data_IF_481034992764
#
_entry.id   IF_481034992764
#
_cell.length_a   1.000
_cell.length_b   1.000
_cell.length_c   1.000
_cell.angle_alpha   90.00
_cell.angle_beta   90.00
_cell.angle_gamma   90.00
#
_symmetry.space_group_name_H-M   'P 1'
#
loop_
_entity.id
_entity.type
_entity.pdbx_description
1 polymer ?
#
# COMPACT_ATOMS: atom_id res chain seq x y z
N UNK A 1 -67.64 4.42 36.82
CA UNK A 1 -66.41 4.91 35.77
C UNK A 1 -67.50 6.00 34.81
N UNK A 2 -67.21 7.34 34.88
CA UNK A 2 -67.75 8.17 34.29
C UNK A 2 -67.18 8.29 32.59
N UNK A 3 -68.86 8.17 31.79
CA UNK A 3 -67.64 8.03 30.57
C UNK A 3 -68.17 9.09 29.34
N UNK A 4 -67.72 10.34 30.08
CA UNK A 4 -68.17 11.94 29.91
C UNK A 4 -67.01 11.83 28.37
N UNK A 5 -67.03 12.76 27.62
CA UNK A 5 -66.40 12.97 26.66
C UNK A 5 -64.97 14.06 26.98
N UNK A 6 -65.30 14.81 28.00
CA UNK A 6 -64.39 15.22 28.78
C UNK A 6 -62.73 14.40 29.50
N UNK A 7 -63.54 13.60 30.12
CA UNK A 7 -62.51 12.59 30.78
C UNK A 7 -61.89 11.84 30.16
N UNK A 8 -62.66 11.29 28.85
CA UNK A 8 -62.59 9.90 28.15
C UNK A 8 -61.31 10.25 26.96
N UNK A 9 -61.66 11.47 26.27
CA UNK A 9 -61.01 12.49 25.20
C UNK A 9 -60.65 13.77 25.24
N UNK A 10 -60.06 14.21 26.54
CA UNK A 10 -59.81 14.86 27.23
C UNK A 10 -59.07 16.10 25.82
N UNK A 11 -58.49 15.80 24.95
CA UNK A 11 -57.65 16.22 23.79
C UNK A 11 -58.96 17.01 22.72
N UNK A 12 -60.06 16.57 22.57
CA UNK A 12 -61.61 16.89 21.57
C UNK A 12 -62.05 18.03 22.45
N UNK A 13 -62.07 18.18 23.85
CA UNK A 13 -62.42 19.50 24.42
C UNK A 13 -61.63 20.68 23.67
N UNK A 14 -60.84 21.14 23.64
CA UNK A 14 -59.98 22.11 23.05
C UNK A 14 -60.65 22.11 21.26
N UNK A 15 -61.31 21.55 20.65
CA UNK A 15 -62.21 21.54 19.50
C UNK A 15 -63.85 21.73 19.66
N UNK A 16 -64.33 21.88 20.89
CA UNK A 16 -65.31 21.99 21.62
C UNK A 16 -65.70 23.89 21.03
N UNK A 17 -66.95 23.75 20.03
CA UNK A 17 -67.46 25.39 19.94
C UNK A 17 -68.71 25.84 21.05
N UNK A 18 -68.16 26.76 21.29
CA UNK A 18 -68.77 27.60 22.36
C UNK A 18 -70.23 27.76 22.06
N UNK A 19 -70.89 27.44 20.85
CA UNK A 19 -72.17 27.77 20.29
C UNK A 19 -72.91 26.52 21.01
N UNK A 20 -72.27 25.06 21.49
CA UNK A 20 -73.11 24.08 21.73
C UNK A 20 -73.52 24.60 23.38
N UNK A 21 -73.04 25.70 24.11
CA UNK A 21 -74.11 26.11 25.37
C UNK A 21 -75.03 26.49 25.36
N UNK A 22 -75.99 25.91 26.60
CA UNK A 22 -75.58 25.49 27.54
C UNK A 22 -75.05 23.91 27.81
N UNK A 23 -74.69 23.45 26.98
CA UNK A 23 -74.18 21.75 26.54
C UNK A 23 -72.63 21.76 26.88
N UNK A 24 -71.95 21.55 28.08
CA UNK A 24 -71.09 21.56 28.06
C UNK A 24 -69.91 19.91 27.92
N UNK A 25 -69.01 19.46 27.23
CA UNK A 25 -68.36 17.97 27.48
C UNK A 25 -68.32 17.26 28.35
N UNK A 26 -68.87 18.09 29.52
CA UNK A 26 -69.27 16.89 31.07
C UNK A 26 -70.20 16.38 30.80
N UNK A 27 -71.15 16.80 30.19
CA UNK A 27 -72.92 16.86 30.56
C UNK A 27 -72.84 15.60 28.53
N UNK A 28 -72.10 14.91 27.92
CA UNK A 28 -72.26 14.05 27.31
C UNK A 28 -71.60 12.78 26.99
N UNK A 29 -71.36 11.92 26.58
CA UNK A 29 -70.35 10.68 26.23
C UNK A 29 -69.59 10.71 25.12
N UNK A 30 -68.71 10.11 25.31
CA UNK A 30 -68.13 9.73 23.96
C UNK A 30 -68.26 9.37 23.02
N UNK A 31 -69.52 8.32 23.46
CA UNK A 31 -69.89 7.42 21.93
C UNK A 31 -71.55 8.39 21.43
N UNK A 32 -71.97 9.21 21.98
CA UNK A 32 -73.22 9.67 21.57
C UNK A 32 -73.29 10.07 20.44
N UNK A 33 -74.70 9.82 19.32
CA UNK A 33 -74.87 10.46 18.68
C UNK A 33 -75.35 11.34 18.20
N UNK A 34 -75.40 12.55 19.36
CA UNK A 34 -75.94 13.80 19.16
C UNK A 34 -75.06 15.21 18.62
N UNK A 35 -75.43 15.41 17.63
CA UNK A 35 -74.05 16.14 16.66
C UNK A 35 -74.35 17.41 17.17
N UNK A 36 -73.22 17.91 17.58
CA UNK A 36 -72.42 19.02 18.23
C UNK A 36 -71.81 19.99 17.17
N UNK A 37 -71.31 20.99 17.69
CA UNK A 37 -70.61 22.30 16.86
C UNK A 37 -69.29 21.50 17.45
N UNK A 38 -68.32 21.32 16.31
CA UNK A 38 -66.68 21.54 16.58
C UNK A 38 -65.92 22.76 15.47
N UNK A 39 -65.12 23.16 16.55
CA UNK A 39 -63.89 23.98 16.00
C UNK A 39 -62.36 23.68 15.55
N UNK A 40 -62.02 23.93 14.60
CA UNK A 40 -60.82 23.05 13.73
C UNK A 40 -59.82 24.09 13.71
N UNK A 41 -58.68 23.44 14.10
CA UNK A 41 -57.21 24.66 14.32
C UNK A 41 -57.44 25.33 13.26
N UNK A 42 -57.96 25.45 12.22
CA UNK A 42 -58.33 25.98 10.90
C UNK A 42 -59.19 27.46 11.25
N UNK A 43 -60.08 27.28 12.31
CA UNK A 43 -61.14 28.41 12.74
C UNK A 43 -62.18 27.58 12.27
N UNK A 44 -62.02 26.92 11.10
CA UNK A 44 -63.41 26.46 10.72
C UNK A 44 -64.89 25.76 11.35
N UNK A 45 -65.46 26.17 12.25
CA UNK A 45 -66.80 25.55 12.73
C UNK A 45 -67.74 24.31 12.22
N UNK A 46 -68.06 23.03 12.29
CA UNK A 46 -68.59 21.99 11.89
C UNK A 46 -69.40 21.36 12.70
N UNK A 47 -70.37 21.06 11.98
CA UNK A 47 -71.54 19.97 12.91
C UNK A 47 -70.53 18.33 12.52
N UNK A 48 -70.53 17.69 13.33
CA UNK A 48 -70.60 15.80 13.55
C UNK A 48 -71.29 15.50 14.67
N UNK A 49 -71.49 14.29 14.51
CA UNK A 49 -71.46 13.76 16.13
C UNK A 49 -70.76 13.25 16.92
N UNK A 50 -70.56 12.96 18.95
CA UNK A 50 -69.91 13.21 19.20
C UNK A 50 -68.63 11.29 18.90
N UNK A 51 -70.00 10.91 18.73
CA UNK A 51 -69.20 9.14 18.46
C UNK A 51 -68.56 9.37 17.15
N UNK A 52 -68.69 9.93 16.05
CA UNK A 52 -67.92 10.06 14.97
C UNK A 52 -66.68 11.51 15.47
N UNK A 53 -67.12 11.84 15.97
CA UNK A 53 -65.58 13.21 16.36
C UNK A 53 -64.25 11.76 17.22
N UNK A 54 -64.88 10.96 18.41
CA UNK A 54 -64.17 9.96 18.96
C UNK A 54 -63.58 9.14 18.31
N UNK A 55 -64.58 8.93 17.24
CA UNK A 55 -64.05 7.52 16.54
C UNK A 55 -62.88 7.80 15.17
N UNK A 56 -62.27 9.78 15.01
CA UNK A 56 -61.46 9.92 14.60
C UNK A 56 -61.99 10.79 13.18
N UNK A 57 -63.12 10.89 13.35
CA UNK A 57 -63.63 12.18 12.25
C UNK A 57 -63.35 13.25 11.95
N UNK A 58 -62.11 13.93 11.57
CA UNK A 58 -61.92 15.31 11.31
C UNK A 58 -62.23 16.35 10.55
N UNK A 59 -62.03 17.80 10.81
CA UNK A 59 -62.52 19.22 10.61
C UNK A 59 -62.49 18.29 8.93
N UNK A 60 -63.17 18.78 7.98
CA UNK A 60 -63.88 18.60 6.60
C UNK A 60 -62.44 19.23 5.96
N UNK A 61 -62.03 20.71 6.35
CA UNK A 61 -61.05 21.42 6.55
C UNK A 61 -59.51 21.44 6.50
N UNK A 62 -59.66 20.66 7.25
CA UNK A 62 -58.17 20.49 8.07
C UNK A 62 -57.77 18.87 7.31
N UNK A 63 -58.79 18.32 7.26
CA UNK A 63 -58.35 17.14 6.47
C UNK A 63 -58.35 16.83 5.23
N UNK A 64 -58.41 18.17 4.73
CA UNK A 64 -58.76 18.43 2.93
C UNK A 64 -59.69 17.33 1.71
N UNK A 65 -60.75 17.30 3.10
CA UNK A 65 -62.17 16.59 2.41
C UNK A 65 -62.77 17.63 1.69
N UNK A 66 -62.67 18.62 2.19
CA UNK A 66 -63.20 20.23 1.50
C UNK A 66 -62.01 21.31 1.71
N UNK A 67 -61.93 21.85 -0.20
CA UNK A 67 -60.95 22.95 -0.48
C UNK A 67 -61.51 24.09 0.12
N UNK A 68 -60.46 25.04 0.55
CA UNK A 68 -61.14 26.24 0.63
C UNK A 68 -59.86 27.06 0.50
N UNK A 69 -59.81 28.12 -0.98
CA UNK A 69 -58.76 28.56 -1.39
C UNK A 69 -58.36 29.88 -0.25
N UNK A 70 -56.99 30.05 0.38
CA UNK A 70 -56.69 30.52 0.87
C UNK A 70 -56.36 30.15 2.31
N UNK A 71 -56.77 28.70 2.51
CA UNK A 71 -56.57 28.03 3.96
C UNK A 71 -56.15 26.48 3.87
N UNK A 72 -56.39 25.53 2.71
CA UNK A 72 -56.30 24.09 3.03
C UNK A 72 -55.59 24.08 0.88
N UNK A 73 -56.00 24.81 0.19
CA UNK A 73 -55.41 25.02 -0.89
C UNK A 73 -54.16 24.41 -0.88
N UNK A 74 -53.68 24.59 -2.37
CA UNK A 74 -52.06 23.64 -2.85
C UNK A 74 -51.29 24.84 -3.49
N UNK A 75 -51.87 26.19 -3.65
CA UNK A 75 -51.33 27.57 -3.69
C UNK A 75 -50.63 27.75 -2.25
N UNK A 76 -51.51 27.61 -1.27
CA UNK A 76 -51.67 28.19 -0.01
C UNK A 76 -50.26 27.44 0.57
N UNK A 77 -50.46 26.39 0.34
CA UNK A 77 -50.00 25.66 1.45
C UNK A 77 -48.30 25.01 0.57
N UNK A 78 -48.26 25.00 -0.66
CA UNK A 78 -47.26 24.74 -1.07
C UNK A 78 -46.89 25.36 -2.30
N UNK A 79 -46.74 27.13 -2.34
CA UNK A 79 -46.68 28.17 -3.08
C UNK A 79 -45.15 27.76 -4.43
N UNK A 80 -44.14 26.81 -4.28
CA UNK A 80 -43.24 26.39 -4.70
C UNK A 80 -43.80 25.62 -6.06
N UNK A 81 -44.54 24.61 -5.52
CA UNK A 81 -45.20 23.41 -6.42
C UNK A 81 -46.36 23.94 -7.39
N UNK A 82 -47.02 24.91 -6.64
CA UNK A 82 -47.93 25.69 -7.21
C UNK A 82 -47.48 26.35 -8.76
N UNK A 83 -45.87 26.84 -8.42
CA UNK A 83 -45.20 27.46 -9.41
C UNK A 83 -45.03 26.36 -10.89
N UNK A 84 -45.07 24.80 -10.75
CA UNK A 84 -44.64 23.76 -11.39
C UNK A 84 -46.32 23.71 -11.97
N UNK A 85 -47.11 24.33 -11.68
CA UNK A 85 -48.56 23.91 -12.22
C UNK A 85 -48.49 24.44 -13.93
N UNK A 86 -48.65 23.30 -14.46
CA UNK A 86 -49.12 23.79 -16.21
C UNK A 86 -50.22 24.27 -16.67
N UNK A 87 -50.00 25.58 -17.15
CA UNK A 87 -51.14 25.97 -18.02
C UNK A 87 -52.58 24.95 -18.66
N UNK A 88 -51.67 24.15 -18.90
CA UNK A 88 -52.73 23.09 -19.34
C UNK A 88 -53.91 22.39 -18.68
N UNK A 89 -53.72 22.43 -17.52
CA UNK A 89 -54.80 21.97 -16.58
C UNK A 89 -56.31 22.54 -16.62
N UNK A 90 -57.06 21.82 -16.63
CA UNK A 90 -58.47 22.64 -16.40
C UNK A 90 -58.92 22.96 -14.99
N UNK A 91 -58.07 22.53 -13.51
CA UNK A 91 -58.08 23.00 -12.56
C UNK A 91 -56.90 23.64 -12.41
N UNK A 92 -57.28 24.58 -11.50
CA UNK A 92 -56.33 25.93 -10.54
C UNK A 92 -55.72 24.84 -9.39
N UNK A 93 -54.64 25.55 -9.06
CA UNK A 93 -53.97 24.83 -7.91
C UNK A 93 -55.03 25.06 -6.67
N UNK A 94 -55.61 26.46 -6.24
CA UNK A 94 -56.67 26.97 -5.35
C UNK A 94 -57.73 25.83 -5.34
N UNK A 95 -58.05 24.88 -6.24
CA UNK A 95 -58.90 24.10 -6.26
C UNK A 95 -58.76 22.53 -5.39
N UNK A 96 -57.49 22.27 -5.16
CA UNK A 96 -57.29 20.68 -4.47
C UNK A 96 -56.46 21.29 -3.52
N UNK A 97 -56.50 19.66 -2.23
CA UNK A 97 -55.62 19.81 -1.10
C UNK A 97 -54.55 19.24 -1.56
N UNK A 98 -53.72 19.05 -0.76
CA UNK A 98 -52.02 18.51 -1.02
C UNK A 98 -52.36 16.97 -0.80
N UNK A 99 -53.48 16.63 -0.29
CA UNK A 99 -54.12 14.97 -0.40
C UNK A 99 -54.48 14.30 -1.57
N UNK A 100 -54.41 15.38 -2.49
CA UNK A 100 -55.36 14.97 -3.76
C UNK A 100 -54.39 14.12 -4.69
N UNK A 101 -56.07 12.96 -4.94
CA UNK A 101 -55.25 11.52 -5.86
C UNK A 101 -55.57 12.19 -7.02
N UNK A 102 -56.15 13.26 -7.97
CA UNK A 102 -56.59 14.24 -9.27
C UNK A 102 -55.21 14.24 -9.47
N UNK A 103 -54.71 13.43 -10.75
CA UNK A 103 -53.69 14.00 -11.47
C UNK A 103 -54.00 14.90 -12.65
N UNK A 104 -52.87 15.82 -12.74
CA UNK A 104 -52.55 16.76 -12.73
C UNK A 104 -51.49 16.97 -14.19
N UNK A 105 -51.22 17.77 -14.92
CA UNK A 105 -50.12 18.43 -15.52
C UNK A 105 -49.41 19.35 -14.67
N UNK A 106 -47.96 18.69 -14.50
CA UNK A 106 -47.11 19.60 -13.92
C UNK A 106 -45.47 19.84 -14.74
N UNK A 107 -45.34 20.71 -14.53
CA UNK A 107 -44.15 21.83 -15.63
C UNK A 107 -42.82 22.23 -14.54
N UNK A 108 -41.48 21.22 -15.15
CA UNK A 108 -40.24 21.97 -14.12
C UNK A 108 -39.71 22.97 -14.64
N UNK A 109 -38.62 23.44 -13.80
CA UNK A 109 -38.06 24.81 -14.51
C UNK A 109 -37.36 24.56 -16.00
N UNK A 110 -37.01 23.22 -16.17
CA UNK A 110 -36.62 22.56 -17.60
C UNK A 110 -37.45 22.73 -18.48
N UNK A 111 -38.58 23.11 -18.20
CA UNK A 111 -40.23 22.89 -19.53
C UNK A 111 -40.56 21.56 -19.81
N UNK A 112 -40.08 20.67 -19.27
CA UNK A 112 -40.87 19.33 -18.97
C UNK A 112 -42.19 19.11 -18.22
N UNK A 113 -43.38 18.52 -19.26
CA UNK A 113 -44.68 18.59 -18.54
C UNK A 113 -44.94 16.90 -18.62
N UNK A 114 -45.28 16.83 -17.41
CA UNK A 114 -45.23 15.04 -16.88
C UNK A 114 -46.69 15.18 -16.01
N UNK A 115 -47.88 14.09 -16.30
CA UNK A 115 -48.49 13.96 -15.26
C UNK A 115 -48.68 12.98 -14.13
N UNK A 116 -49.18 13.91 -13.06
CA UNK A 116 -48.81 13.11 -11.63
C UNK A 116 -49.76 13.81 -10.84
N UNK A 117 -49.82 13.13 -9.51
CA UNK A 117 -51.49 12.97 -8.71
C UNK A 117 -50.73 13.95 -7.68
N UNK A 118 -51.49 15.20 -7.43
CA UNK A 118 -51.18 15.80 -6.50
C UNK A 118 -50.66 15.66 -5.23
N UNK A 119 -51.31 14.27 -4.58
CA UNK A 119 -50.62 13.51 -3.42
C UNK A 119 -48.96 13.29 -3.45
N UNK A 120 -48.61 13.04 -4.83
CA UNK A 120 -47.37 12.27 -5.03
C UNK A 120 -46.55 13.25 -4.98
N UNK A 121 -46.44 14.62 -5.60
CA UNK A 121 -45.88 15.54 -5.30
C UNK A 121 -45.58 16.57 -4.26
N UNK A 122 -46.40 16.28 -3.34
CA UNK A 122 -46.47 17.03 -2.23
C UNK A 122 -46.01 16.33 -1.01
N UNK A 123 -46.81 14.91 -0.98
CA UNK A 123 -46.48 14.05 0.48
C UNK A 123 -45.70 13.50 -0.18
N UNK A 124 -45.55 12.41 -1.17
CA UNK A 124 -44.10 11.71 -1.34
C UNK A 124 -42.97 12.47 -2.03
N UNK A 125 -43.02 13.96 -2.14
CA UNK A 125 -42.31 14.42 -2.66
C UNK A 125 -41.46 14.27 -4.21
N UNK A 126 -42.49 13.76 -4.98
CA UNK A 126 -41.75 13.02 -6.46
C UNK A 126 -41.02 14.16 -6.95
N UNK A 127 -40.03 14.44 -7.98
CA UNK A 127 -39.63 15.08 -8.70
C UNK A 127 -40.58 15.12 -10.38
N UNK A 128 -39.59 15.69 -11.65
CA UNK A 128 -40.23 15.29 -12.82
C UNK A 128 -38.67 13.91 -12.78
N UNK A 129 -40.08 13.22 -13.70
CA UNK A 129 -39.86 12.07 -13.60
C UNK A 129 -38.40 11.50 -14.97
N UNK A 130 -38.09 12.77 -15.97
CA UNK A 130 -37.37 13.01 -16.45
C UNK A 130 -35.77 13.36 -16.32
N UNK A 131 -36.36 14.43 -15.55
CA UNK A 131 -34.99 15.30 -14.72
C UNK A 131 -34.23 14.18 -13.78
N UNK A 132 -34.82 13.04 -13.36
CA UNK A 132 -34.92 12.00 -12.41
C UNK A 132 -34.13 10.94 -12.55
N UNK A 133 -34.56 10.60 -14.07
CA UNK A 133 -34.22 9.61 -15.22
C UNK A 133 -35.00 8.22 -14.81
N UNK A 134 -36.28 8.13 -14.46
CA UNK A 134 -37.30 7.66 -14.16
C UNK A 134 -38.15 7.07 -14.97
N UNK A 135 -38.31 8.00 -16.00
CA UNK A 135 -38.65 7.85 -17.71
C UNK A 135 -37.57 8.73 -18.97
N UNK A 136 -37.78 7.84 -19.89
CA UNK A 136 -36.79 8.80 -20.99
C UNK A 136 -37.70 9.74 -21.74
N UNK A 137 -36.92 10.64 -21.88
CA UNK A 137 -37.35 11.42 -22.68
C UNK A 137 -36.06 11.96 -24.24
N UNK A 138 -36.63 11.52 -25.39
CA UNK A 138 -35.78 11.66 -26.44
C UNK A 138 -35.65 12.97 -26.39
N UNK A 139 -33.92 13.59 -27.10
CA UNK A 139 -33.79 14.70 -27.25
C UNK A 139 -33.28 15.27 -25.59
N UNK A 140 -33.44 14.68 -24.82
CA UNK A 140 -32.96 15.45 -23.51
C UNK A 140 -32.04 14.32 -22.46
N UNK A 141 -32.59 13.12 -22.39
CA UNK A 141 -32.18 12.33 -21.24
C UNK A 141 -31.74 10.52 -21.26
N UNK A 142 -31.84 10.76 -22.92
CA UNK A 142 -31.49 9.26 -23.39
C UNK A 142 -30.17 9.18 -23.97
N UNK A 143 -29.64 8.09 -24.08
CA UNK A 143 -28.83 7.59 -24.54
C UNK A 143 -27.60 8.23 -25.54
N UNK A 144 -28.19 8.43 -26.30
CA UNK A 144 -28.04 8.78 -27.71
C UNK A 144 -27.43 10.22 -27.51
N UNK A 145 -28.32 11.32 -26.92
CA UNK A 145 -28.25 12.80 -26.58
C UNK A 145 -26.94 12.76 -25.91
N UNK A 146 -27.04 11.93 -24.64
CA UNK A 146 -26.06 12.56 -23.46
C UNK A 146 -24.75 11.82 -23.81
N UNK A 147 -24.63 10.90 -24.59
CA UNK A 147 -23.59 10.09 -24.57
C UNK A 147 -23.34 9.20 -26.07
N UNK A 148 -23.17 10.16 -26.93
CA UNK A 148 -23.03 9.70 -28.67
C UNK A 148 -22.26 8.72 -28.86
N UNK A 149 -21.13 8.90 -28.38
CA UNK A 149 -19.92 7.79 -28.63
C UNK A 149 -20.41 6.42 -27.82
N UNK A 150 -20.71 6.25 -27.22
CA UNK A 150 -21.08 5.17 -26.33
C UNK A 150 -22.42 4.52 -27.28
N UNK A 151 -23.05 5.58 -27.59
CA UNK A 151 -24.97 5.34 -28.72
C UNK A 151 -24.19 4.70 -29.64
N UNK A 152 -23.24 5.00 -30.46
CA UNK A 152 -22.28 4.39 -31.85
C UNK A 152 -21.60 2.99 -31.35
N UNK A 153 -21.43 2.80 -30.34
CA UNK A 153 -21.03 1.18 -30.10
C UNK A 153 -22.22 0.63 -29.90
N UNK A 154 -23.53 0.93 -29.89
CA UNK A 154 -25.02 -0.15 -29.48
C UNK A 154 -25.20 -0.99 -31.06
N UNK A 155 -25.02 -2.07 -30.47
CA UNK A 155 -25.55 -3.11 -31.45
C UNK A 155 -26.52 -3.56 -32.04
N UNK A 156 -26.40 -4.11 -33.39
CA UNK A 156 -27.63 -4.45 -33.95
C UNK A 156 -28.67 -5.56 -33.42
N UNK A 157 -27.68 -6.55 -32.45
CA UNK A 157 -28.57 -7.20 -31.86
C UNK A 157 -29.61 -6.87 -30.68
N UNK A 158 -29.72 -5.46 -30.58
CA UNK A 158 -30.52 -4.85 -29.66
C UNK A 158 -31.92 -4.62 -30.14
N UNK A 159 -32.26 -5.42 -31.29
CA UNK A 159 -33.69 -5.11 -31.88
C UNK A 159 -34.59 -4.67 -31.20
N UNK A 160 -35.70 -3.96 -31.38
CA UNK A 160 -36.93 -3.18 -31.19
C UNK A 160 -36.50 -2.26 -29.89
N UNK A 161 -34.78 -1.72 -29.51
CA UNK A 161 -34.72 -1.12 -28.38
C UNK A 161 -33.58 -0.39 -29.43
N UNK A 162 -33.88 1.02 -29.46
CA UNK A 162 -32.78 2.27 -29.83
C UNK A 162 -32.00 3.08 -28.33
N UNK A 163 -31.33 3.43 -28.77
CA UNK A 163 -30.37 4.42 -27.52
C UNK A 163 -30.64 5.19 -27.32
N UNK A 164 -32.07 6.17 -27.83
CA UNK A 164 -33.03 6.77 -27.67
C UNK A 164 -34.36 6.63 -26.82
N UNK A 165 -34.09 5.41 -26.32
CA UNK A 165 -35.32 4.75 -25.67
C UNK A 165 -34.56 4.39 -24.20
N UNK A 166 -33.84 4.12 -23.96
CA UNK A 166 -33.26 4.26 -22.33
C UNK A 166 -32.51 5.50 -22.43
N UNK A 167 -31.98 5.59 -20.76
CA UNK A 167 -31.40 6.33 -20.30
C UNK A 167 -29.93 5.82 -20.07
N UNK A 168 -28.76 6.84 -19.15
CA UNK A 168 -27.29 5.63 -19.31
C UNK A 168 -27.45 5.61 -18.17
N UNK A 169 -28.36 5.50 -16.92
CA UNK A 169 -28.21 4.71 -15.49
C UNK A 169 -29.29 3.88 -15.66
N UNK A 170 -29.77 3.31 -16.75
CA UNK A 170 -31.01 2.42 -17.08
C UNK A 170 -30.50 0.40 -16.92
N UNK A 171 -30.72 0.16 -15.84
CA UNK A 171 -30.68 -1.64 -14.84
C UNK A 171 -31.15 -2.00 -16.25
N UNK A 172 -30.63 -2.44 -17.58
CA UNK A 172 -30.98 -3.27 -18.41
C UNK A 172 -29.70 -3.65 -19.04
N UNK A 173 -29.66 -4.76 -19.45
CA UNK A 173 -28.67 -5.26 -20.21
C UNK A 173 -28.84 -5.08 -21.62
N UNK A 174 -27.24 -4.67 -22.37
CA UNK A 174 -27.50 -4.40 -24.11
C UNK A 174 -26.56 -4.66 -24.72
N UNK A 175 -26.47 -5.42 -25.69
CA UNK A 175 -25.45 -6.08 -26.71
C UNK A 175 -24.38 -4.67 -27.19
N UNK A 176 -23.04 -4.29 -26.83
CA UNK A 176 -22.62 -3.43 -27.34
C UNK A 176 -21.28 -4.19 -28.71
N UNK A 177 -20.81 -3.20 -29.81
CA UNK A 177 -20.04 -3.57 -30.45
C UNK A 177 -19.16 -2.35 -30.66
N UNK A 178 -17.69 -3.34 -30.06
CA UNK A 178 -16.91 -2.60 -30.06
C UNK A 178 -16.09 -1.86 -31.53
N UNK A 179 -15.57 -0.62 -31.71
CA UNK A 179 -14.94 -0.20 -32.73
C UNK A 179 -13.99 -0.25 -33.11
N UNK A 180 -13.16 -0.80 -32.65
CA UNK A 180 -11.52 -1.09 -32.15
C UNK A 180 -11.26 -2.24 -32.42
N UNK A 181 -12.13 -3.73 -32.09
CA UNK A 181 -12.21 -4.64 -32.62
C UNK A 181 -12.98 -5.56 -33.14
N UNK A 182 -14.33 -4.86 -33.36
CA UNK A 182 -15.45 -5.25 -34.24
C UNK A 182 -16.50 -6.69 -33.10
N UNK A 183 -15.54 -6.79 -31.98
CA UNK A 183 -16.37 -7.87 -31.49
C UNK A 183 -17.65 -7.17 -30.65
N UNK A 184 -18.70 -7.99 -30.38
CA UNK A 184 -19.73 -8.17 -29.40
C UNK A 184 -19.63 -8.37 -27.94
N UNK A 185 -20.70 -7.62 -27.64
CA UNK A 185 -20.15 -7.78 -25.37
C UNK A 185 -21.90 -7.70 -24.77
N UNK A 186 -22.27 -8.49 -24.17
CA UNK A 186 -23.38 -8.18 -23.66
C UNK A 186 -23.66 -7.50 -21.56
N UNK A 187 -23.50 -6.39 -21.61
CA UNK A 187 -23.50 -5.62 -20.63
C UNK A 187 -24.97 -4.70 -20.33
N UNK A 188 -24.96 -4.42 -18.59
CA UNK A 188 -25.56 -3.32 -18.69
C UNK A 188 -25.24 -2.11 -19.26
N UNK A 189 -26.21 -1.13 -19.21
CA UNK A 189 -26.58 0.45 -19.85
C UNK A 189 -26.00 0.91 -18.64
N UNK A 190 -25.96 1.05 -17.48
CA UNK A 190 -25.09 1.90 -16.77
C UNK A 190 -23.73 1.47 -16.01
N UNK A 191 -23.41 0.23 -16.12
CA UNK A 191 -22.05 -0.11 -16.81
C UNK A 191 -21.32 0.37 -17.63
N UNK A 192 -22.05 0.41 -18.37
CA UNK A 192 -21.13 0.93 -20.29
C UNK A 192 -21.15 2.37 -20.40
N UNK A 193 -22.07 2.88 -19.47
CA UNK A 193 -22.06 4.32 -19.61
C UNK A 193 -21.16 5.09 -18.00
N UNK A 194 -20.82 4.07 -17.37
CA UNK A 194 -20.22 4.55 -16.53
C UNK A 194 -18.44 4.18 -16.36
N UNK A 195 -18.44 3.93 -18.09
CA UNK A 195 -16.99 3.92 -18.28
C UNK A 195 -16.43 2.14 -18.72
N UNK A 196 -17.09 1.56 -18.57
CA UNK A 196 -16.82 -0.10 -18.79
C UNK A 196 -15.69 -0.43 -20.51
N UNK A 197 -14.95 -0.70 -20.43
CA UNK A 197 -14.43 -0.53 -21.56
C UNK A 197 -14.81 -2.55 -22.76
N UNK A 198 -14.69 -2.38 -23.58
CA UNK A 198 -14.64 -3.47 -24.41
C UNK A 198 -13.45 -5.16 -23.61
N UNK A 199 -14.49 -6.08 -23.34
CA UNK A 199 -13.75 -6.84 -22.10
C UNK A 199 -12.97 -8.02 -23.08
N UNK A 200 -13.11 -8.12 -24.76
CA UNK A 200 -11.94 -8.70 -25.31
C UNK A 200 -10.69 -7.31 -25.63
N UNK A 201 -11.16 -6.55 -25.70
CA UNK A 201 -9.51 -5.55 -25.75
C UNK A 201 -9.11 -5.13 -24.41
N UNK A 202 -9.88 -5.14 -23.05
CA UNK A 202 -9.50 -5.40 -21.90
C UNK A 202 -8.82 -6.51 -21.48
N UNK A 203 -8.75 -7.41 -22.39
CA UNK A 203 -8.42 -8.72 -21.42
C UNK A 203 -8.96 -9.71 -20.52
N UNK A 204 -10.21 -9.38 -20.51
CA UNK A 204 -11.09 -9.77 -19.69
C UNK A 204 -11.63 -11.05 -20.45
N UNK A 205 -12.14 -10.86 -21.42
CA UNK A 205 -12.73 -12.03 -21.74
C UNK A 205 -11.94 -12.65 -23.14
N UNK A 206 -11.51 -14.01 -22.92
CA UNK A 206 -9.97 -14.39 -23.59
C UNK A 206 -10.91 -14.99 -24.95
N UNK A 207 -10.24 -14.46 -26.43
CA UNK A 207 -10.23 -14.77 -27.45
C UNK A 207 -8.80 -15.20 -28.17
N UNK A 208 -9.03 -16.35 -28.81
CA UNK A 208 -7.59 -17.65 -29.27
C UNK A 208 -7.48 -16.76 -30.69
N UNK A 209 -6.38 -16.04 -31.19
CA UNK A 209 -5.65 -15.25 -32.21
C UNK A 209 -6.00 -14.09 -32.25
N UNK A 210 -6.22 -13.38 -30.91
CA UNK A 210 -7.00 -11.70 -30.65
C UNK A 210 -5.97 -11.12 -29.71
N UNK A 211 -6.27 -11.98 -28.42
CA UNK A 211 -5.69 -11.33 -27.05
C UNK A 211 -4.57 -12.63 -26.82
N UNK A 212 -4.79 -13.89 -27.03
CA UNK A 212 -3.91 -14.99 -26.50
C UNK A 212 -2.47 -14.16 -26.11
N UNK A 213 -1.40 -14.81 -25.37
CA UNK A 213 -0.31 -14.81 -24.90
C UNK A 213 0.52 -14.53 -26.14
N UNK A 214 0.31 -15.86 -27.22
CA UNK A 214 0.84 -16.10 -28.35
C UNK A 214 1.32 -15.41 -29.37
N UNK A 215 -0.25 -14.76 -29.48
CA UNK A 215 -0.38 -12.93 -30.61
C UNK A 215 0.23 -12.18 -29.54
N UNK A 216 0.01 -11.68 -28.72
CA UNK A 216 0.06 -10.31 -27.97
C UNK A 216 1.39 -10.04 -27.23
N UNK A 217 1.79 -11.26 -27.06
CA UNK A 217 3.35 -11.47 -26.05
C UNK A 217 4.29 -12.43 -26.54
N UNK A 218 4.50 -12.67 -27.74
CA UNK A 218 5.33 -13.64 -28.70
C UNK A 218 7.00 -13.65 -27.78
N UNK A 219 7.21 -12.88 -27.32
CA UNK A 219 8.92 -13.16 -26.27
C UNK A 219 8.81 -13.05 -24.93
N UNK A 220 7.40 -13.78 -24.45
CA UNK A 220 7.04 -13.97 -23.28
C UNK A 220 6.64 -15.40 -23.36
N UNK A 221 5.86 -15.62 -24.90
CA UNK A 221 5.17 -17.20 -24.92
C UNK A 221 6.32 -17.79 -25.33
N UNK A 222 7.28 -17.15 -25.66
CA UNK A 222 8.81 -17.85 -26.01
C UNK A 222 9.05 -18.78 -24.91
N UNK A 223 8.99 -18.51 -23.66
CA UNK A 223 9.55 -18.78 -22.62
C UNK A 223 8.37 -19.87 -21.97
N UNK A 224 8.06 -19.98 -22.63
CA UNK A 224 6.76 -20.93 -22.13
C UNK A 224 7.13 -22.44 -21.95
N UNK A 225 7.28 -23.27 -20.83
CA UNK A 225 7.99 -24.45 -20.36
C UNK A 225 7.02 -25.60 -21.19
N UNK A 226 7.67 -26.60 -21.82
CA UNK A 226 7.07 -27.74 -21.91
C UNK A 226 6.07 -28.65 -20.66
N UNK A 227 6.46 -28.19 -19.26
CA UNK A 227 6.07 -29.27 -18.63
C UNK A 227 4.70 -28.70 -18.20
N UNK A 228 3.91 -27.09 -19.66
CA UNK A 228 2.68 -27.15 -18.95
C UNK A 228 1.71 -27.85 -20.09
N UNK A 229 2.38 -28.55 -20.97
CA UNK A 229 1.28 -29.64 -21.75
C UNK A 229 -0.05 -30.49 -21.26
N UNK A 230 -1.05 -29.94 -21.16
CA UNK A 230 -1.46 -29.83 -22.61
C UNK A 230 -1.87 -28.11 -23.08
N UNK A 231 -1.74 -27.52 -22.03
CA UNK A 231 -1.83 -26.29 -22.21
C UNK A 231 -0.76 -25.42 -22.75
N UNK A 232 -1.34 -25.09 -24.37
CA UNK A 232 -0.12 -23.95 -24.94
C UNK A 232 -0.11 -22.36 -24.97
N UNK A 233 0.37 -21.63 -25.14
CA UNK A 233 0.38 -20.17 -25.02
C UNK A 233 -0.81 -19.24 -25.76
N UNK A 234 -1.22 -19.93 -26.82
CA UNK A 234 -2.20 -19.60 -27.48
C UNK A 234 -3.75 -20.32 -26.54
N UNK A 235 -4.11 -20.40 -25.61
CA UNK A 235 -5.23 -20.54 -24.81
C UNK A 235 -5.25 -19.93 -23.71
N UNK A 236 -4.01 -18.90 -23.52
CA UNK A 236 -4.46 -18.33 -22.58
C UNK A 236 -4.08 -16.55 -22.59
N UNK A 237 -4.75 -15.56 -22.91
CA UNK A 237 -4.26 -14.39 -22.84
C UNK A 237 -3.56 -13.88 -21.66
N UNK A 238 -2.60 -12.31 -21.49
CA UNK A 238 -2.34 -11.60 -20.47
C UNK A 238 -2.26 -11.64 -18.84
N UNK A 239 -3.78 -11.69 -18.70
CA UNK A 239 -4.27 -11.26 -17.74
C UNK A 239 -4.71 -12.74 -17.23
N UNK A 240 -4.34 -13.85 -17.54
CA UNK A 240 -4.36 -14.69 -16.74
C UNK A 240 -4.07 -15.38 -15.65
N UNK A 241 -4.75 -15.82 -14.41
CA UNK A 241 -4.14 -16.10 -13.47
C UNK A 241 -3.44 -17.27 -13.31
N UNK A 242 -3.51 -18.41 -14.13
CA UNK A 242 -3.65 -19.84 -14.29
C UNK A 242 -1.59 -19.31 -14.05
N UNK A 243 -1.08 -20.25 -13.11
CA UNK A 243 0.06 -20.75 -12.51
C UNK A 243 0.89 -21.52 -13.76
N UNK A 244 1.91 -21.58 -14.18
CA UNK A 244 2.51 -22.28 -15.27
C UNK A 244 4.40 -22.23 -15.09
N UNK A 245 4.75 -22.63 -15.56
CA UNK A 245 6.03 -23.14 -15.67
C UNK A 245 6.73 -22.42 -16.84
N UNK A 246 8.01 -21.71 -16.86
CA UNK A 246 8.44 -20.86 -17.32
C UNK A 246 10.10 -21.49 -17.70
N UNK A 247 10.33 -20.96 -18.33
CA UNK A 247 11.76 -21.42 -18.84
C UNK A 247 12.42 -19.91 -19.56
N UNK A 248 13.72 -20.23 -18.81
CA UNK A 248 14.44 -19.05 -18.81
C UNK A 248 15.34 -19.21 -20.30
N UNK A 249 15.50 -17.81 -21.18
CA UNK A 249 16.11 -18.59 -21.98
C UNK A 249 17.54 -17.88 -21.76
N UNK A 250 17.79 -17.35 -20.77
CA UNK A 250 19.40 -16.66 -20.27
C UNK A 250 20.02 -17.95 -19.32
N UNK A 251 19.82 -18.23 -18.73
CA UNK A 251 20.16 -19.42 -17.93
C UNK A 251 19.67 -21.02 -17.59
N UNK A 252 18.43 -20.88 -18.79
CA UNK A 252 18.07 -22.29 -18.73
C UNK A 252 17.09 -22.58 -17.48
N UNK A 253 17.27 -21.98 -16.69
CA UNK A 253 16.10 -22.56 -15.03
C UNK A 253 14.77 -22.62 -14.83
N UNK A 254 14.00 -23.49 -15.04
CA UNK A 254 12.27 -23.24 -15.07
C UNK A 254 11.74 -23.44 -13.87
N UNK A 255 11.22 -22.64 -13.87
CA UNK A 255 10.09 -22.12 -12.63
C UNK A 255 8.82 -21.67 -12.62
N UNK A 256 7.95 -21.83 -11.78
CA UNK A 256 6.11 -21.33 -11.83
C UNK A 256 6.25 -20.06 -11.45
N UNK A 257 5.38 -19.26 -12.33
CA UNK A 257 4.52 -18.02 -11.85
C UNK A 257 3.50 -18.12 -12.65
N UNK A 258 2.37 -16.69 -12.28
CA UNK A 258 0.95 -16.31 -12.71
C UNK A 258 1.45 -15.46 -14.09
N UNK A 259 0.93 -15.64 -15.26
CA UNK A 259 0.48 -15.60 -16.53
C UNK A 259 0.96 -13.83 -16.43
N UNK A 260 -0.32 -13.54 -15.36
CA UNK A 260 -0.35 -11.85 -15.57
C UNK A 260 1.32 -11.15 -14.79
N UNK A 261 1.46 -12.24 -13.33
CA UNK A 261 2.34 -11.59 -12.59
C UNK A 261 4.02 -11.45 -14.12
N UNK A 262 3.89 -12.75 -14.81
CA UNK A 262 5.13 -12.89 -15.61
C UNK A 262 5.26 -11.62 -16.71
N UNK A 263 3.67 -11.19 -17.63
CA UNK A 263 3.95 -9.96 -18.04
C UNK A 263 3.74 -8.62 -17.30
N UNK A 264 3.93 -8.89 -16.74
CA UNK A 264 3.87 -7.66 -15.43
C UNK A 264 5.53 -7.12 -15.23
N UNK A 265 6.25 -8.02 -15.19
CA UNK A 265 7.57 -8.16 -15.16
C UNK A 265 8.10 -9.33 -14.16
N UNK A 266 7.69 -9.93 -13.98
CA UNK A 266 8.23 -11.05 -12.38
C UNK A 266 9.31 -11.73 -13.40
N UNK A 267 10.30 -11.33 -13.45
CA UNK A 267 11.80 -12.13 -14.15
C UNK A 267 12.32 -13.40 -13.19
N UNK A 268 12.88 -14.07 -14.16
CA UNK A 268 13.49 -15.89 -13.61
C UNK A 268 13.89 -15.22 -12.12
N UNK A 269 13.86 -16.25 -11.02
CA UNK A 269 14.41 -15.81 -9.69
C UNK A 269 15.84 -16.49 -9.54
N UNK A 270 16.46 -17.41 -10.51
CA UNK A 270 17.96 -17.21 -10.58
C UNK A 270 18.95 -15.93 -11.21
N UNK A 271 18.15 -15.55 -12.49
CA UNK A 271 18.91 -14.17 -13.04
C UNK A 271 18.65 -13.29 -12.06
N UNK A 272 17.77 -13.39 -11.18
CA UNK A 272 17.42 -12.30 -10.15
C UNK A 272 18.45 -12.15 -8.67
N UNK A 273 18.76 -13.56 -8.76
CA UNK A 273 19.55 -13.72 -7.17
C UNK A 273 18.78 -14.02 -6.46
N UNK A 274 17.26 -14.69 -6.44
CA UNK A 274 16.70 -15.22 -5.52
C UNK A 274 16.40 -16.77 -5.43
N UNK A 275 16.96 -17.33 -6.15
CA UNK A 275 17.14 -18.63 -6.77
C UNK A 275 19.13 -19.38 -6.40
N UNK A 276 19.41 -20.27 -6.29
CA UNK A 276 20.44 -21.04 -6.93
C UNK A 276 20.34 -22.26 -7.74
N UNK A 277 21.33 -21.93 -8.63
CA UNK A 277 21.06 -22.94 -9.91
C UNK A 277 22.73 -23.76 -10.02
N UNK A 278 22.55 -24.79 -9.45
CA UNK A 278 24.28 -25.36 -10.09
C UNK A 278 24.42 -25.37 -11.50
N UNK A 279 26.04 -25.11 -11.75
CA UNK A 279 26.28 -24.36 -13.08
C UNK A 279 26.28 -23.15 -13.32
N UNK A 280 25.76 -22.49 -12.48
CA UNK A 280 25.46 -20.96 -13.11
C UNK A 280 25.45 -20.06 -12.26
N UNK A 281 25.03 -20.11 -11.06
CA UNK A 281 24.93 -19.32 -9.76
C UNK A 281 25.48 -19.67 -8.75
N UNK A 282 25.86 -20.47 -8.76
CA UNK A 282 26.06 -21.02 -7.41
C UNK A 282 27.90 -20.87 -7.10
N UNK A 283 28.44 -20.92 -5.70
CA UNK A 283 29.50 -20.48 -5.24
C UNK A 283 30.55 -21.53 -6.12
N UNK A 284 30.67 -22.31 -5.91
CA UNK A 284 31.03 -23.86 -6.86
C UNK A 284 31.50 -23.04 -8.02
N UNK A 285 30.25 -23.00 -8.81
CA UNK A 285 31.09 -22.55 -10.21
C UNK A 285 31.12 -21.02 -10.08
N UNK A 286 31.36 -20.00 -9.30
CA UNK A 286 31.20 -18.27 -9.44
C UNK A 286 32.32 -17.73 -8.63
N UNK A 287 32.99 -18.94 -7.55
CA UNK A 287 34.00 -18.56 -6.80
C UNK A 287 35.04 -19.73 -6.22
N UNK A 288 35.21 -20.45 -7.60
CA UNK A 288 35.55 -21.93 -7.56
C UNK A 288 36.84 -21.89 -6.53
N UNK A 289 37.84 -20.67 -6.30
CA UNK A 289 38.96 -20.71 -5.62
C UNK A 289 38.91 -20.85 -4.04
N UNK A 290 37.92 -20.78 -3.97
CA UNK A 290 37.45 -20.62 -2.34
C UNK A 290 36.78 -22.04 -1.80
N UNK A 291 36.80 -23.22 -2.93
CA UNK A 291 36.39 -24.39 -2.77
C UNK A 291 37.83 -25.02 -1.62
N UNK A 292 38.80 -24.57 -1.79
CA UNK A 292 39.59 -25.05 -1.25
C UNK A 292 39.89 -25.06 0.34
N UNK A 293 38.98 -24.04 0.99
CA UNK A 293 39.21 -23.31 1.98
C UNK A 293 37.19 -23.42 2.80
N UNK A 294 36.28 -24.65 1.61
CA UNK A 294 35.08 -24.98 2.27
C UNK A 294 35.44 -25.87 3.05
N UNK A 295 35.03 -25.77 4.41
CA UNK A 295 34.88 -27.11 5.51
C UNK A 295 33.59 -28.28 4.91
N UNK A 296 34.35 -28.99 4.09
CA UNK A 296 33.30 -29.66 4.05
C UNK A 296 32.65 -30.58 4.92
N UNK A 297 33.24 -30.94 6.30
CA UNK A 297 33.03 -31.79 7.09
C UNK A 297 31.80 -30.70 8.25
N UNK A 298 32.30 -29.97 8.27
CA UNK A 298 31.01 -29.21 9.18
C UNK A 298 29.90 -28.37 8.67
N UNK A 299 30.23 -27.95 7.29
CA UNK A 299 29.21 -27.49 6.67
C UNK A 299 28.35 -29.13 5.95
N UNK A 300 26.86 -28.18 6.29
CA UNK A 300 25.29 -29.24 5.95
C UNK A 300 25.41 -29.01 4.14
N UNK A 301 25.73 -27.57 4.18
CA UNK A 301 25.08 -26.83 2.86
C UNK A 301 26.43 -27.50 1.51
N UNK A 302 26.23 -27.45 0.52
CA UNK A 302 26.97 -28.08 -0.53
C UNK A 302 27.39 -26.12 -1.21
N UNK A 303 28.77 -26.36 -1.43
CA UNK A 303 28.92 -25.01 -2.69
C UNK A 303 27.64 -24.91 -3.33
N UNK A 304 27.55 -26.02 -4.47
CA UNK A 304 26.79 -25.80 -5.25
C UNK A 304 25.20 -25.24 -5.00
N UNK A 305 24.71 -25.63 -3.53
CA UNK A 305 23.24 -24.81 -3.08
C UNK A 305 23.76 -23.44 -2.36
N UNK A 306 24.04 -22.83 -2.79
CA UNK A 306 24.37 -21.34 -2.20
C UNK A 306 25.32 -20.20 -3.06
N UNK A 307 24.67 -18.98 -3.11
CA UNK A 307 25.41 -18.26 -4.01
C UNK A 307 26.45 -17.66 -3.18
N UNK A 308 27.36 -17.06 -4.14
CA UNK A 308 28.43 -15.69 -3.19
C UNK A 308 27.46 -14.81 -2.40
N UNK A 309 26.30 -14.32 -3.20
CA UNK A 309 25.41 -13.02 -2.27
C UNK A 309 24.94 -13.92 -1.01
N UNK A 310 24.98 -15.14 -0.76
CA UNK A 310 24.23 -15.57 0.39
C UNK A 310 24.76 -14.91 2.04
N UNK A 311 23.62 -14.33 2.86
CA UNK A 311 24.01 -14.48 3.94
C UNK A 311 23.78 -15.42 4.91
N UNK A 312 24.15 -16.29 4.08
CA UNK A 312 24.03 -17.84 5.18
C UNK A 312 25.44 -17.85 5.84
N UNK A 313 25.72 -18.77 6.87
CA UNK A 313 27.32 -18.64 7.33
C UNK A 313 27.50 -20.17 6.85
N UNK A 314 29.03 -20.14 6.36
CA UNK A 314 29.46 -21.34 6.42
C UNK A 314 31.00 -21.63 7.46
N UNK A 315 31.44 -22.74 7.46
CA UNK A 315 32.64 -23.30 8.07
C UNK A 315 33.31 -23.10 7.13
N UNK A 316 34.90 -22.29 6.99
CA UNK A 316 36.07 -22.10 6.57
C UNK A 316 37.08 -22.69 7.18
N UNK A 317 38.54 -23.22 6.53
CA UNK A 317 39.60 -23.85 7.13
C UNK A 317 40.63 -22.92 6.18
N UNK A 318 41.50 -22.25 6.70
CA UNK A 318 42.64 -21.74 5.95
C UNK A 318 43.73 -22.53 5.90
N UNK A 319 44.30 -21.95 5.18
CA UNK A 319 45.98 -23.03 4.77
C UNK A 319 46.92 -23.12 5.99
N UNK A 320 46.92 -22.33 7.38
CA UNK A 320 47.38 -22.82 8.54
C UNK A 320 46.63 -23.82 9.65
N UNK A 321 45.45 -24.12 9.26
CA UNK A 321 44.36 -25.16 10.32
C UNK A 321 43.36 -24.23 10.32
N UNK A 322 43.60 -23.46 10.81
CA UNK A 322 42.36 -22.62 11.36
C UNK A 322 40.91 -22.72 10.91
N UNK A 323 40.03 -23.30 11.43
CA UNK A 323 38.57 -23.14 11.36
C UNK A 323 37.95 -22.12 11.63
N UNK A 324 37.26 -21.32 11.15
CA UNK A 324 36.48 -20.28 11.86
C UNK A 324 34.84 -20.42 10.47
N UNK A 325 33.83 -19.69 11.46
CA UNK A 325 32.47 -19.65 10.67
C UNK A 325 32.34 -18.06 10.05
N UNK A 326 31.61 -17.79 9.04
CA UNK A 326 31.78 -16.37 8.46
C UNK A 326 30.22 -16.73 7.37
N UNK A 327 29.85 -15.45 7.10
CA UNK A 327 28.37 -15.28 5.88
C UNK A 327 29.62 -15.52 5.11
N UNK A 328 28.71 -15.83 4.12
CA UNK A 328 29.32 -16.48 2.69
C UNK A 328 29.53 -14.86 1.98
N UNK A 329 28.76 -14.20 1.70
CA UNK A 329 29.13 -13.34 1.21
C UNK A 329 29.91 -11.95 1.57
N UNK A 330 30.43 -12.60 3.23
CA UNK A 330 31.53 -11.66 3.61
C UNK A 330 32.72 -12.05 3.25
N UNK A 331 32.79 -13.49 3.33
CA UNK A 331 33.89 -13.92 2.29
C UNK A 331 34.04 -13.91 1.21
N UNK A 332 32.88 -13.89 0.07
CA UNK A 332 33.27 -13.83 -1.26
C UNK A 332 32.99 -12.38 -2.16
N UNK A 333 32.42 -11.23 -1.58
CA UNK A 333 31.96 -9.89 -1.67
C UNK A 333 33.10 -9.10 -0.77
N UNK A 334 32.68 -9.22 0.47
CA UNK A 334 33.63 -8.26 1.16
C UNK A 334 35.10 -8.92 1.00
N UNK A 335 35.53 -10.15 0.86
CA UNK A 335 37.28 -10.91 0.46
C UNK A 335 38.03 -10.71 2.21
N UNK A 336 36.69 -10.88 3.24
CA UNK A 336 37.38 -11.10 4.26
C UNK A 336 38.00 -12.67 4.59
N UNK A 337 39.34 -12.66 5.44
CA UNK A 337 39.83 -13.55 5.40
C UNK A 337 39.41 -14.29 6.87
N UNK A 338 40.67 -15.01 6.95
CA UNK A 338 40.14 -16.44 8.36
C UNK A 338 40.59 -15.02 9.73
N UNK A 339 39.53 -14.58 10.56
CA UNK A 339 39.32 -14.21 11.34
C UNK A 339 40.97 -14.16 12.34
N UNK A 340 41.18 -15.85 12.59
CA UNK A 340 41.91 -15.78 13.63
C UNK A 340 43.51 -15.84 12.98
N UNK A 341 43.92 -15.46 11.88
CA UNK A 341 45.08 -15.17 11.26
C UNK A 341 45.30 -13.75 11.49
N UNK A 342 44.14 -13.33 10.98
CA UNK A 342 43.39 -11.63 11.60
C UNK A 342 44.01 -10.65 12.98
N UNK A 343 43.33 -11.90 13.70
CA UNK A 343 44.24 -11.67 14.91
C UNK A 343 45.05 -11.64 15.51
N UNK A 344 45.96 -12.47 15.10
CA UNK A 344 47.41 -13.21 15.27
C UNK A 344 48.40 -11.72 14.57
N UNK A 345 47.79 -11.63 13.37
CA UNK A 345 48.40 -10.40 12.45
C UNK A 345 48.46 -9.19 13.43
N UNK A 346 47.18 -8.56 14.28
CA UNK A 346 47.07 -7.38 14.89
C UNK A 346 47.77 -7.66 16.29
N UNK A 347 47.76 -8.43 16.66
CA UNK A 347 49.02 -8.82 18.00
C UNK A 347 49.98 -8.20 18.21
N UNK A 348 50.77 -8.76 17.16
CA UNK A 348 51.83 -8.45 16.62
C UNK A 348 52.07 -7.15 15.77
N UNK A 349 51.20 -6.65 15.09
CA UNK A 349 51.56 -5.11 14.42
C UNK A 349 52.05 -4.36 14.57
N UNK A 350 52.00 -4.11 16.31
CA UNK A 350 52.73 -2.90 16.64
C UNK A 350 54.13 -3.20 17.06
N UNK A 351 54.79 -4.45 17.16
CA UNK A 351 56.12 -4.61 17.18
C UNK A 351 56.36 -4.69 15.91
N UNK A 352 56.22 -5.04 14.86
CA UNK A 352 56.81 -5.19 13.15
C UNK A 352 56.42 -3.91 12.87
N UNK A 353 55.38 -3.30 13.26
CA UNK A 353 55.45 -1.53 12.27
C UNK A 353 56.46 -0.77 13.50
N UNK A 354 56.87 -0.64 14.87
CA UNK A 354 58.03 -0.28 15.60
C UNK A 354 59.24 -0.28 14.82
N UNK A 355 59.57 -1.92 14.73
CA UNK A 355 60.44 -2.77 13.67
C UNK A 355 61.04 -2.10 12.54
N UNK A 356 59.48 -2.13 11.44
CA UNK A 356 59.98 -1.36 10.55
C UNK A 356 60.15 -0.01 10.40
N UNK A 357 60.13 0.78 11.23
CA UNK A 357 60.17 2.27 10.91
C UNK A 357 61.63 2.31 11.94
N UNK A 358 62.12 2.12 12.94
CA UNK A 358 63.36 1.83 12.92
C UNK A 358 63.95 1.57 12.13
N UNK A 359 63.75 0.39 11.48
CA UNK A 359 64.89 -0.18 10.34
C UNK A 359 65.10 0.81 9.38
N UNK A 360 63.93 1.51 9.02
CA UNK A 360 63.92 2.32 7.89
C UNK A 360 64.91 3.51 8.59
N UNK A 361 65.11 4.13 9.63
CA UNK A 361 65.72 5.06 9.89
C UNK A 361 67.34 4.26 10.28
N UNK A 362 67.75 3.65 10.02
CA UNK A 362 68.92 2.47 10.67
C UNK A 362 69.09 2.65 12.34
N UNK A 363 68.02 2.50 12.54
CA UNK A 363 68.13 2.56 14.37
C UNK A 363 68.45 0.97 14.84
N UNK A 364 68.80 0.51 15.88
CA UNK A 364 68.89 -0.19 16.19
C UNK A 364 68.05 -0.39 17.78
N UNK A 365 67.11 -1.55 17.44
CA UNK A 365 66.11 -1.39 18.40
C UNK A 365 66.14 -3.17 19.60
N UNK A 366 65.95 -2.64 20.34
CA UNK A 366 65.48 -3.90 21.63
C UNK A 366 64.30 -4.45 21.98
N UNK A 367 64.00 -5.75 21.92
CA UNK A 367 62.60 -5.70 21.57
C UNK A 367 62.24 -6.72 23.03
N UNK A 368 61.84 -6.61 23.82
CA UNK A 368 61.28 -7.16 25.33
C UNK A 368 62.27 -7.28 26.05
N UNK A 369 63.83 -6.79 25.80
CA UNK A 369 64.76 -6.40 26.53
C UNK A 369 64.73 -6.05 27.81
N UNK A 370 65.10 -6.49 29.09
CA UNK A 370 65.47 -6.05 30.44
C UNK A 370 66.55 -5.70 31.01
N UNK A 371 67.26 -5.90 30.05
CA UNK A 371 68.58 -5.66 30.15
C UNK A 371 69.21 -4.24 31.10
N UNK A 372 68.14 -3.23 29.99
CA UNK A 372 68.16 -1.69 30.98
C UNK A 372 67.89 -1.81 32.13
N UNK A 373 66.86 -2.31 32.33
CA UNK A 373 65.74 -1.95 33.33
C UNK A 373 65.75 -2.52 35.16
N UNK A 374 65.95 -4.06 34.02
CA UNK A 374 66.04 -5.73 35.04
C UNK A 374 64.03 -5.65 34.93
N UNK A 375 63.19 -4.91 33.94
CA UNK A 375 62.32 -5.36 33.85
C UNK A 375 62.28 -5.17 32.16
N UNK A 376 61.46 -6.18 31.84
CA UNK A 376 60.94 -5.61 30.08
C UNK A 376 60.40 -4.71 29.77
N UNK A 377 61.31 -3.90 29.05
CA UNK A 377 61.16 -3.10 27.82
C UNK A 377 60.31 -3.16 26.64
N UNK A 378 59.12 -3.19 26.16
CA UNK A 378 58.65 -3.69 25.08
C UNK A 378 59.52 -3.49 23.83
N UNK A 379 59.95 -2.40 22.99
CA UNK A 379 60.71 -1.37 22.92
C UNK A 379 61.60 -0.54 23.01
N UNK A 380 62.22 -0.56 23.13
CA UNK A 380 64.11 0.17 23.87
C UNK A 380 64.83 0.87 22.29
N UNK A 381 65.18 1.58 22.18
CA UNK A 381 65.78 2.86 20.95
C UNK A 381 67.35 3.04 22.10
N UNK A 382 68.33 2.34 21.62
CA UNK A 382 69.25 2.91 22.83
C UNK A 382 70.15 3.76 22.70
N UNK A 383 70.22 4.32 21.25
CA UNK A 383 70.81 5.62 20.60
C UNK A 383 70.28 7.03 20.64
N UNK A 384 69.03 6.64 21.29
CA UNK A 384 67.92 7.72 21.38
C UNK A 384 67.62 7.70 22.69
N UNK A 385 67.96 6.90 23.41
CA UNK A 385 67.20 6.68 25.10
C UNK A 385 65.81 6.60 25.02
N UNK A 386 64.93 6.05 24.47
CA UNK A 386 63.68 6.19 24.41
C UNK A 386 63.02 5.06 24.20
N UNK A 387 62.02 4.75 25.40
CA UNK A 387 61.34 3.34 25.19
C UNK A 387 59.86 3.44 24.67
N UNK A 388 59.25 2.85 23.98
CA UNK A 388 58.25 2.84 23.33
C UNK A 388 56.99 1.37 24.13
N UNK A 389 56.51 1.88 24.80
CA UNK A 389 55.08 1.04 25.45
C UNK A 389 53.66 0.58 24.74
N UNK A 390 53.89 -0.38 23.99
CA UNK A 390 52.44 -0.87 23.28
C UNK A 390 51.47 -2.24 23.93
N UNK A 391 51.98 -2.82 25.19
CA UNK A 391 51.24 -3.43 25.93
C UNK A 391 51.46 -2.61 27.31
N UNK A 392 50.19 -2.91 27.65
CA UNK A 392 49.85 -2.11 29.23
C UNK A 392 50.06 -2.94 30.20
N UNK A 393 50.58 -3.17 31.44
CA UNK A 393 50.92 -3.43 32.39
C UNK A 393 49.89 -3.48 33.54
N UNK A 394 50.16 -4.22 34.89
CA UNK A 394 49.36 -3.35 35.91
C UNK A 394 49.99 -2.19 36.52
N UNK A 395 49.09 -1.63 37.45
CA UNK A 395 49.30 -0.41 37.90
C UNK A 395 50.76 -0.03 38.52
N UNK A 396 50.87 -0.97 39.65
CA UNK A 396 51.98 -1.13 39.97
C UNK A 396 53.48 -1.03 39.02
N UNK A 397 53.23 -1.74 38.18
CA UNK A 397 54.37 -1.98 36.86
C UNK A 397 54.72 -1.11 36.44
N UNK A 398 53.54 -0.14 35.86
CA UNK A 398 53.64 1.17 34.73
C UNK A 398 54.10 2.09 35.79
N UNK A 399 54.29 2.49 37.23
CA UNK A 399 54.65 3.65 37.53
C UNK A 399 56.15 2.99 38.30
N UNK A 400 56.64 1.90 38.07
CA UNK A 400 57.79 1.35 38.27
C UNK A 400 58.79 1.46 37.25
N UNK A 401 57.82 0.98 35.75
CA UNK A 401 58.33 1.51 34.73
C UNK A 401 59.14 2.80 34.49
N UNK A 402 57.75 4.00 34.92
CA UNK A 402 57.57 5.05 34.98
C UNK A 402 59.18 5.60 35.32
N UNK A 403 59.51 5.32 36.68
CA UNK A 403 60.22 6.21 38.13
C UNK A 403 61.89 5.45 37.39
N UNK A 404 61.63 4.32 37.11
CA UNK A 404 63.50 3.92 36.40
C UNK A 404 63.82 4.36 35.20
N UNK A 405 62.58 4.49 34.31
CA UNK A 405 63.27 5.13 33.17
C UNK A 405 63.69 6.63 33.34
N UNK A 406 62.59 7.14 34.39
CA UNK A 406 63.43 8.42 34.66
C UNK A 406 64.79 8.53 35.18
N UNK A 407 64.91 7.75 36.15
CA UNK A 407 66.17 7.60 36.82
C UNK A 407 67.79 7.30 35.87
N UNK A 408 67.16 6.53 34.79
CA UNK A 408 67.95 6.50 33.81
C UNK A 408 67.91 7.43 32.55
N UNK A 409 67.34 8.42 32.33
CA UNK A 409 67.53 9.18 31.37
C UNK A 409 66.32 9.32 30.52
N UNK A 410 66.07 7.84 29.87
CA UNK A 410 65.31 6.85 29.25
C UNK A 410 63.70 7.89 29.41
N UNK A 411 63.55 8.40 27.71
CA UNK A 411 62.03 8.68 27.96
C UNK A 411 60.96 7.89 27.47
N UNK A 412 59.99 7.83 28.43
CA UNK A 412 59.22 6.35 27.99
C UNK A 412 58.12 7.68 27.23
N UNK A 413 57.46 6.68 26.19
CA UNK A 413 55.96 6.70 25.59
C UNK A 413 55.32 5.39 25.31
N UNK A 414 54.16 5.78 25.59
CA UNK A 414 53.11 4.65 26.00
C UNK A 414 52.15 4.79 24.71
N UNK A 415 51.93 3.68 23.83
CA UNK A 415 51.39 3.74 22.55
C UNK A 415 50.17 2.41 22.37
N UNK A 416 49.77 2.40 23.26
CA UNK A 416 48.40 1.04 23.13
C UNK A 416 47.67 1.32 21.85
N UNK A 417 47.49 0.18 21.06
CA UNK A 417 46.53 -0.22 20.19
C UNK A 417 45.24 -0.10 20.79
N UNK A 418 44.46 0.99 20.26
CA UNK A 418 42.52 1.03 20.33
C UNK A 418 42.17 -0.65 20.19
N UNK A 419 40.98 -0.44 20.99
CA UNK A 419 40.04 -2.07 20.21
C UNK A 419 39.87 -1.66 18.61
N UNK A 420 39.23 -0.62 18.23
CA UNK A 420 38.62 -0.33 16.99
C UNK A 420 39.21 0.52 16.28
N UNK A 421 40.51 0.51 16.59
CA UNK A 421 41.85 1.16 15.77
C UNK A 421 42.30 0.55 14.25
N UNK A 422 42.34 1.27 13.18
CA UNK A 422 42.61 1.22 12.33
C UNK A 422 44.25 0.58 12.14
N UNK A 423 45.09 -0.11 11.15
CA UNK A 423 46.20 -0.43 10.94
C UNK A 423 47.01 1.50 11.04
N UNK A 424 46.35 1.67 9.63
CA UNK A 424 46.66 3.22 9.24
C UNK A 424 46.92 3.95 10.58
N UNK A 425 45.84 4.23 11.20
CA UNK A 425 46.09 4.86 12.35
C UNK A 425 46.67 4.98 13.10
N UNK A 426 46.73 3.54 13.97
CA UNK A 426 47.94 2.84 14.61
C UNK A 426 49.82 3.94 14.75
N UNK A 427 49.73 3.73 12.86
CA UNK A 427 50.54 3.36 12.20
C UNK A 427 51.31 5.30 12.21
N UNK A 428 50.21 5.94 11.89
CA UNK A 428 50.50 7.52 12.05
C UNK A 428 50.97 7.96 13.49
N UNK A 429 50.68 6.71 14.63
CA UNK A 429 50.50 7.53 16.21
C UNK A 429 51.98 7.08 15.93
N UNK A 430 52.34 5.92 15.72
CA UNK A 430 54.20 5.64 16.03
C UNK A 430 54.95 6.53 15.16
N UNK A 431 54.51 6.76 13.86
CA UNK A 431 55.51 8.27 13.36
C UNK A 431 55.18 9.55 14.29
N UNK A 432 54.04 10.02 15.17
CA UNK A 432 54.02 11.25 16.10
C UNK A 432 54.95 10.55 17.02
N UNK A 433 55.07 9.32 17.52
CA UNK A 433 55.43 9.17 18.82
C UNK A 433 57.49 9.45 18.43
N UNK A 434 57.77 8.89 17.23
CA UNK A 434 59.23 9.13 16.71
C UNK A 434 58.90 10.64 16.70
N UNK A 435 58.32 11.74 16.08
CA UNK A 435 58.38 12.80 15.60
C UNK A 435 58.77 13.39 16.93
N UNK A 436 57.92 13.29 18.07
CA UNK A 436 57.97 13.68 19.76
C UNK A 436 59.69 13.42 19.91
N UNK A 437 60.68 12.69 19.14
CA UNK A 437 61.78 12.48 20.08
C UNK A 437 62.74 12.73 18.49
N UNK A 438 62.28 13.65 17.77
CA UNK A 438 63.08 14.53 16.59
C UNK A 438 63.21 13.51 15.51
N UNK A 439 62.98 12.19 15.17
CA UNK A 439 62.88 11.33 14.18
C UNK A 439 61.76 11.30 13.18
N UNK A 440 61.51 11.98 11.97
CA UNK A 440 61.27 12.69 11.11
C UNK A 440 60.74 10.85 9.68
N UNK A 441 59.73 10.66 10.14
CA UNK A 441 59.04 9.58 9.41
C UNK A 441 58.36 10.14 7.64
N UNK A 442 58.96 10.12 6.70
CA UNK A 442 57.99 10.79 5.84
C UNK A 442 57.13 9.93 4.50
N UNK A 443 57.55 8.64 4.87
CA UNK A 443 56.63 7.97 4.26
C UNK A 443 55.49 7.46 3.96
N UNK A 444 54.75 6.72 3.10
CA UNK A 444 53.45 6.88 3.24
C UNK A 444 52.53 5.66 4.16
N UNK A 445 51.78 6.17 4.45
CA UNK A 445 51.85 5.19 5.72
C UNK A 445 50.72 4.13 5.49
N UNK A 446 50.24 4.24 4.59
CA UNK A 446 49.23 3.05 3.40
C UNK A 446 49.98 1.79 2.66
N UNK A 447 51.10 2.21 2.07
CA UNK A 447 52.08 1.56 1.74
C UNK A 447 52.80 1.07 2.42
N UNK A 448 53.58 1.54 3.58
CA UNK A 448 53.97 1.18 4.76
C UNK A 448 53.43 -0.08 5.64
N UNK A 449 52.23 0.00 5.97
CA UNK A 449 51.20 -0.82 6.23
C UNK A 449 50.96 -1.86 5.23
N UNK A 450 51.07 -1.82 4.16
CA UNK A 450 50.93 -2.73 3.54
C UNK A 450 52.29 -3.78 3.52
N UNK A 451 53.23 -2.99 3.42
CA UNK A 451 54.62 -4.00 3.54
C UNK A 451 54.72 -4.59 4.57
N UNK A 452 54.68 -3.94 5.67
CA UNK A 452 54.12 -4.61 7.67
C UNK A 452 53.55 -5.81 7.33
N UNK A 453 52.46 -5.88 6.64
CA UNK A 453 51.53 -6.90 6.24
C UNK A 453 52.22 -8.06 5.54
N UNK A 454 52.89 -7.96 4.06
CA UNK A 454 53.98 -8.54 3.62
C UNK A 454 55.31 -9.37 4.40
N UNK A 455 55.71 -8.32 5.60
CA UNK A 455 57.18 -8.98 6.31
C UNK A 455 56.25 -10.00 7.05
N UNK A 456 54.93 -9.38 7.68
CA UNK A 456 54.08 -10.81 8.67
C UNK A 456 54.43 -11.78 8.21
N UNK A 457 53.39 -12.02 6.53
CA UNK A 457 52.57 -13.34 6.17
C UNK A 457 54.32 -14.17 5.69
N UNK A 458 55.49 -13.16 5.53
CA UNK A 458 56.59 -14.28 4.91
C UNK A 458 57.20 -14.43 6.15
N UNK A 459 57.22 -13.98 7.07
CA UNK A 459 57.81 -14.67 8.77
C UNK A 459 57.01 -15.70 9.36
N UNK A 460 55.44 -15.53 8.87
CA UNK A 460 54.28 -16.46 9.27
C UNK A 460 54.82 -17.82 8.08
N UNK A 461 55.17 -17.78 7.03
CA UNK A 461 54.89 -18.53 5.93
C UNK A 461 56.93 -19.66 6.04
N UNK A 462 57.78 -18.55 6.88
CA UNK A 462 58.55 -19.53 6.99
C UNK A 462 59.13 -20.13 7.93
N UNK A 463 57.76 -20.38 9.57
CA UNK A 463 57.75 -21.29 10.73
C UNK A 463 57.08 -22.54 9.99
#
# INVERSE_FOLDING_TARGET
MNNSLAEVHPELITEWSEKNLPLTPDDITFGSNKKVWWKGTCGHEWQTSVKARSNGEKCPICSGARVIAGINDLATLEPLLAKQWSKKNKIKPTEVSIGSHKKVIWRCKKGHEWEAAVKSRTINKTGCPYCSHNKVLAGFNDLATLLPDIAAEWSDRNYLLLPTQVTVFANRKAWWKCKDCGREWNTLISTRSGGSKCPYCSGYIFSKGFNDLQTTHPEIASEWSEKNLPLKPDEVNAKSRKNVWWKCRKCGNEWKSVVNARVKGTVCPVCAEREVLAGYNDLATTDSQLLSEWDYEQNKLKPTEVSRTSAKRAWWKCRHGHSWSMKINERTILGKGCRICEQEYLSVFPAFALSYYSHMKGLKIELGSDRVLGIPLDTYIPSEQVAIEVNSGSEDMEILKEHLCHQRGIKRIKLPMKTNETEIAYAQRIKAAFQSVHIFITSDTEEDVGTIRNVFENWRNSQ
#
